data_IF_708068237509
#
_entry.id   IF_708068237509
#
_cell.length_a   1.000
_cell.length_b   1.000
_cell.length_c   1.000
_cell.angle_alpha   90.00
_cell.angle_beta   90.00
_cell.angle_gamma   90.00
#
_symmetry.space_group_name_H-M   'P 1'
#
loop_
_entity.id
_entity.type
_entity.pdbx_description
1 polymer ?
#
# COMPACT_ATOMS: atom_id res chain seq x y z
N UNK A 1 9.82 29.89 14.94
CA UNK A 1 9.66 30.39 13.56
C UNK A 1 8.87 28.98 13.61
N UNK A 2 7.64 28.66 13.52
CA UNK A 2 7.19 27.37 13.09
C UNK A 2 7.27 26.80 11.34
N UNK A 3 8.52 25.70 11.95
CA UNK A 3 8.95 25.21 10.34
C UNK A 3 7.34 24.69 10.21
N UNK A 4 6.71 24.85 9.11
CA UNK A 4 5.60 24.19 8.26
C UNK A 4 6.32 22.62 7.58
N UNK A 5 5.77 21.45 8.80
CA UNK A 5 6.10 20.45 7.79
C UNK A 5 5.46 20.26 6.76
N UNK A 6 5.98 20.55 5.50
CA UNK A 6 5.26 19.95 4.04
C UNK A 6 4.63 18.75 4.77
N UNK A 7 3.69 18.22 4.51
CA UNK A 7 2.85 17.34 4.80
C UNK A 7 3.38 16.41 3.35
N UNK A 8 4.40 16.22 3.27
CA UNK A 8 4.43 15.16 2.05
C UNK A 8 4.02 13.78 1.92
N UNK A 9 2.78 14.05 1.30
CA UNK A 9 1.70 12.79 1.38
C UNK A 9 3.00 11.35 0.74
N UNK A 10 3.51 10.77 1.72
CA UNK A 10 4.62 9.69 1.47
C UNK A 10 3.70 8.60 0.67
N UNK A 11 4.20 8.33 -0.56
CA UNK A 11 3.62 7.52 -1.42
C UNK A 11 5.30 6.11 -1.84
N UNK A 12 4.37 5.02 -2.12
CA UNK A 12 4.78 4.05 -2.16
C UNK A 12 4.90 3.11 -3.07
N UNK A 13 5.61 2.68 -3.63
CA UNK A 13 5.24 1.87 -5.50
C UNK A 13 5.13 0.47 -4.60
N UNK A 14 5.03 0.15 -5.78
CA UNK A 14 4.33 -1.80 -5.62
C UNK A 14 5.73 -2.05 -4.92
N UNK A 15 6.94 -1.91 -5.38
CA UNK A 15 8.26 -3.09 -4.85
C UNK A 15 8.62 -2.33 -3.16
N UNK A 16 8.10 -0.94 -3.03
CA UNK A 16 8.40 -0.31 -1.39
C UNK A 16 7.21 -1.69 -0.69
N UNK A 17 5.83 -1.50 -1.01
CA UNK A 17 5.09 -2.27 -0.29
C UNK A 17 5.14 -4.12 -0.38
N UNK A 18 5.96 -4.53 -1.54
CA UNK A 18 6.30 -5.93 -1.35
C UNK A 18 7.20 -6.26 -0.27
N UNK A 19 7.94 -5.22 -0.12
CA UNK A 19 9.21 -5.23 0.60
C UNK A 19 9.08 -4.83 2.14
N UNK A 20 8.34 -4.14 2.39
CA UNK A 20 7.40 -4.22 3.84
C UNK A 20 6.36 -4.74 4.38
N UNK A 21 5.72 -5.67 3.40
CA UNK A 21 4.91 -6.62 4.30
C UNK A 21 5.63 -8.05 4.13
N UNK A 22 6.86 -8.37 2.82
CA UNK A 22 7.02 -9.46 2.31
C UNK A 22 5.83 -10.25 1.90
N UNK A 23 5.61 -9.44 0.88
CA UNK A 23 4.55 -10.13 -0.33
C UNK A 23 4.92 -10.21 -1.26
N UNK A 24 4.55 -11.35 -2.20
CA UNK A 24 4.67 -10.97 -3.34
C UNK A 24 4.12 -9.86 -4.31
N UNK A 25 4.16 -9.38 -5.33
CA UNK A 25 3.23 -8.58 -6.45
C UNK A 25 2.27 -9.39 -6.89
N UNK A 26 2.23 -10.23 -6.71
CA UNK A 26 0.62 -11.46 -7.15
C UNK A 26 0.04 -11.31 -6.30
N UNK A 27 0.18 -11.07 -4.83
CA UNK A 27 -0.70 -11.07 -4.11
C UNK A 27 -0.93 -9.48 -3.63
N UNK A 28 -0.44 -9.11 -3.59
CA UNK A 28 -0.70 -7.50 -3.91
C UNK A 28 -2.20 -7.18 -4.96
N UNK A 29 -1.18 -7.20 -5.96
CA UNK A 29 -2.02 -7.30 -7.14
C UNK A 29 -3.50 -8.50 -7.30
N UNK A 30 -3.60 -9.28 -6.46
CA UNK A 30 -5.22 -10.06 -6.20
C UNK A 30 -5.74 -9.13 -5.11
N UNK A 31 -5.63 -8.38 -4.65
CA UNK A 31 -5.90 -7.98 -2.87
C UNK A 31 -6.72 -6.69 -3.52
N UNK A 32 -6.50 -6.28 -5.02
CA UNK A 32 -6.53 -4.82 -5.44
C UNK A 32 -7.86 -5.32 -6.23
N UNK A 33 -7.57 -6.56 -7.06
CA UNK A 33 -8.22 -7.37 -7.59
C UNK A 33 -9.90 -7.24 -6.64
N UNK A 34 -9.43 -7.91 -6.17
CA UNK A 34 -10.62 -8.48 -5.24
C UNK A 34 -11.23 -7.25 -4.18
N UNK A 35 -10.56 -6.39 -4.19
CA UNK A 35 -11.32 -4.86 -3.70
C UNK A 35 -11.07 -5.52 -2.33
N UNK A 36 -10.14 -5.98 -2.01
CA UNK A 36 -9.75 -5.62 -0.28
C UNK A 36 -8.37 -4.66 -0.28
N UNK A 37 -8.43 -4.23 -1.13
CA UNK A 37 -7.63 -2.52 -0.91
C UNK A 37 -7.84 -1.86 -2.01
N UNK A 38 -8.07 -0.24 -1.93
CA UNK A 38 -8.42 0.40 -2.53
C UNK A 38 -7.50 0.47 -3.66
N UNK A 39 -8.11 0.37 -4.92
CA UNK A 39 -7.02 0.99 -5.87
C UNK A 39 -6.21 2.08 -5.85
N UNK A 40 -5.26 1.90 -6.25
CA UNK A 40 -3.98 2.89 -6.08
C UNK A 40 -4.04 3.94 -6.64
N UNK A 41 -3.66 5.58 -6.52
CA UNK A 41 -3.71 6.25 -7.75
C UNK A 41 -2.55 5.92 -9.10
N UNK A 42 -2.42 6.32 -9.64
CA UNK A 42 -1.12 5.75 -10.86
C UNK A 42 -0.72 7.35 -11.40
N UNK A 43 0.60 7.20 -11.58
CA UNK A 43 1.41 8.75 -11.82
C UNK A 43 0.90 9.11 -13.10
N UNK A 44 1.94 9.45 -14.15
CA UNK A 44 1.61 9.79 -15.38
C UNK A 44 2.50 8.70 -16.54
N UNK A 45 2.92 7.70 -15.23
CA UNK A 45 4.05 6.53 -16.43
C UNK A 45 3.44 5.60 -15.72
N UNK A 46 2.01 5.46 -15.38
CA UNK A 46 0.94 4.14 -14.94
C UNK A 46 1.50 3.77 -14.04
N UNK A 47 2.57 3.95 -12.90
CA UNK A 47 3.13 3.55 -11.75
C UNK A 47 2.01 3.62 -10.57
N UNK A 48 1.73 2.42 -10.27
CA UNK A 48 1.08 2.14 -8.82
C UNK A 48 2.00 3.50 -8.11
N UNK A 49 0.93 3.94 -7.24
CA UNK A 49 1.45 4.92 -6.12
C UNK A 49 0.54 4.31 -4.82
N UNK A 50 0.59 3.76 -3.94
CA UNK A 50 -0.02 3.45 -2.97
C UNK A 50 0.25 4.79 -1.65
N UNK A 51 -0.86 4.92 -1.22
CA UNK A 51 -0.82 5.85 0.01
C UNK A 51 -0.40 5.18 1.60
N UNK A 52 -0.23 5.92 2.43
CA UNK A 52 -0.52 5.16 4.12
C UNK A 52 -2.02 4.49 4.39
N UNK A 53 -2.98 5.37 3.48
CA UNK A 53 -3.71 4.01 3.84
C UNK A 53 -3.84 3.10 3.31
N UNK A 54 -3.72 2.52 2.05
CA UNK A 54 -3.64 1.48 1.09
C UNK A 54 -2.50 0.61 2.34
N UNK A 55 -1.57 1.64 2.89
CA UNK A 55 -0.66 0.18 4.02
C UNK A 55 -0.87 0.02 5.25
N UNK A 56 -2.09 0.42 5.72
CA UNK A 56 -3.14 0.24 7.09
C UNK A 56 -3.97 -0.69 6.20
N UNK A 57 -4.49 -0.56 5.15
CA UNK A 57 -5.73 -1.77 4.75
C UNK A 57 -4.67 -2.97 4.31
N UNK A 58 -3.70 -2.84 3.69
CA UNK A 58 -2.37 -4.35 3.92
C UNK A 58 -2.37 -4.85 5.52
N UNK A 59 -1.71 -3.80 5.92
CA UNK A 59 -1.75 -4.22 7.35
C UNK A 59 -3.06 -5.19 8.03
N UNK A 60 -3.82 -4.65 7.83
CA UNK A 60 -5.20 -5.25 8.56
C UNK A 60 -5.14 -6.59 7.90
N UNK A 61 -5.64 -6.61 6.53
CA UNK A 61 -5.70 -8.12 5.63
C UNK A 61 -4.68 -9.17 6.13
N UNK A 62 -3.15 -8.63 6.22
CA UNK A 62 -2.37 -9.89 6.56
C UNK A 62 -2.50 -10.15 8.03
N UNK A 63 -2.74 -9.22 9.09
CA UNK A 63 -3.18 -9.37 10.37
C UNK A 63 -4.61 -10.25 10.72
N UNK A 64 -5.58 -10.24 9.69
CA UNK A 64 -6.11 -11.35 9.99
C UNK A 64 -5.95 -12.75 9.14
N UNK A 65 -5.27 -12.12 8.32
CA UNK A 65 -5.09 -13.69 7.72
C UNK A 65 -3.89 -14.47 8.27
N UNK A 66 -3.13 -13.73 9.05
CA UNK A 66 -2.23 -14.84 10.01
C UNK A 66 -3.05 -15.00 11.54
N UNK A 67 -3.80 -14.50 11.75
CA UNK A 67 -4.64 -15.19 13.39
C UNK A 67 -5.25 -16.27 12.83
N UNK A 68 -5.25 -16.99 11.62
CA UNK A 68 -6.17 -18.70 11.40
C UNK A 68 -5.14 -19.38 10.49
N UNK A 69 -3.76 -19.27 10.57
CA UNK A 69 -2.66 -20.43 10.68
C UNK A 69 -1.82 -20.89 12.19
#
# INVERSE_FOLDING_TARGET
MKSVQATARKQYKTIEVCELFDVSRATLFRWEREGLISGPSRDWRNWRLYTAQHIKEIKQIIRTRKSGQ
#
